data_IF_233053866307
#
_entry.id   IF_233053866307
#
_cell.length_a   1.000
_cell.length_b   1.000
_cell.length_c   1.000
_cell.angle_alpha   90.00
_cell.angle_beta   90.00
_cell.angle_gamma   90.00
#
_symmetry.space_group_name_H-M   'P 1'
#
loop_
_entity.id
_entity.type
_entity.pdbx_description
1 polymer ?
#
# COMPACT_ATOMS: atom_id res chain seq x y z
N UNK A 1 21.98 6.30 -21.66
CA UNK A 1 20.55 5.82 -21.26
C UNK A 1 20.25 6.09 -19.86
N UNK A 2 19.25 6.96 -19.37
CA UNK A 2 19.05 6.96 -18.08
C UNK A 2 18.44 6.36 -17.18
N UNK A 3 19.31 5.69 -16.26
CA UNK A 3 18.42 4.86 -15.12
C UNK A 3 18.41 4.94 -13.98
N UNK A 4 17.43 4.83 -13.21
CA UNK A 4 16.70 4.99 -11.99
C UNK A 4 16.86 3.56 -11.06
N UNK A 5 18.09 3.45 -10.17
CA UNK A 5 17.72 2.61 -9.42
C UNK A 5 16.92 2.23 -8.23
N UNK A 6 16.49 1.59 -8.33
CA UNK A 6 15.28 1.11 -6.75
C UNK A 6 15.77 0.03 -5.82
N UNK A 7 15.62 0.84 -4.76
CA UNK A 7 16.24 0.27 -3.48
C UNK A 7 14.83 -0.59 -3.35
N UNK A 8 14.97 -1.74 -2.58
CA UNK A 8 14.08 -2.58 -1.97
C UNK A 8 14.24 -2.16 -0.07
N UNK A 9 12.54 -1.67 0.07
CA UNK A 9 12.79 -1.57 1.10
C UNK A 9 11.08 -2.08 1.94
N UNK A 10 11.47 -1.85 3.31
CA UNK A 10 9.69 -2.44 3.97
C UNK A 10 8.76 -1.69 3.53
N UNK A 11 8.05 -2.50 3.30
CA UNK A 11 6.56 -2.58 2.96
C UNK A 11 5.16 -1.78 4.13
N UNK A 12 4.72 -1.19 3.71
CA UNK A 12 4.02 -0.88 4.59
C UNK A 12 2.98 -1.87 5.44
N UNK A 13 2.39 -3.27 4.42
CA UNK A 13 2.06 -4.41 5.44
C UNK A 13 3.06 -4.30 6.31
N UNK A 14 4.82 -4.87 6.17
CA UNK A 14 5.62 -5.30 6.79
C UNK A 14 5.70 -4.38 7.98
N UNK A 15 5.65 -3.35 7.80
CA UNK A 15 5.61 -2.00 9.17
C UNK A 15 4.18 -2.36 9.88
N UNK A 16 3.33 -2.35 9.37
CA UNK A 16 1.93 -2.48 10.52
C UNK A 16 2.26 -3.84 10.84
N UNK A 17 2.51 -4.46 10.65
CA UNK A 17 2.77 -5.85 10.79
C UNK A 17 3.78 -5.80 12.10
N UNK A 18 5.04 -5.27 12.11
CA UNK A 18 5.41 -5.35 13.29
C UNK A 18 5.03 -4.51 14.19
N UNK A 19 4.03 -3.30 13.94
CA UNK A 19 3.47 -2.93 15.07
C UNK A 19 2.22 -3.38 15.64
N UNK A 20 1.96 -4.84 15.35
CA UNK A 20 0.77 -5.19 15.80
C UNK A 20 -0.66 -4.67 15.18
N UNK A 21 -0.50 -3.76 14.02
CA UNK A 21 -1.36 -2.68 13.63
C UNK A 21 -2.15 -3.48 12.63
N UNK A 22 -1.13 -4.55 11.90
CA UNK A 22 -1.84 -4.87 10.33
C UNK A 22 -3.22 -5.35 10.28
N UNK A 23 -3.54 -6.41 11.00
CA UNK A 23 -5.16 -7.11 11.68
C UNK A 23 -6.09 -6.03 11.91
N UNK A 24 -5.56 -4.76 12.64
CA UNK A 24 -7.35 -3.84 12.87
C UNK A 24 -7.05 -3.11 11.40
N UNK A 25 -5.78 -2.51 10.53
CA UNK A 25 -6.00 -1.99 9.47
C UNK A 25 -6.35 -2.33 8.15
N UNK A 26 -6.73 -4.19 7.81
CA UNK A 26 -7.03 -4.55 6.75
C UNK A 26 -7.76 -4.45 7.04
N UNK A 27 -9.03 -4.55 8.41
CA UNK A 27 -10.48 -5.05 8.80
C UNK A 27 -11.02 -3.57 8.51
N UNK A 28 -10.27 -2.32 9.58
CA UNK A 28 -11.03 -0.93 9.19
C UNK A 28 -10.99 -0.30 7.54
N UNK A 29 -9.78 -1.20 6.20
CA UNK A 29 -9.82 -0.35 5.31
C UNK A 29 -9.54 -1.51 4.90
N UNK A 30 -10.30 -2.67 3.94
CA UNK A 30 -10.77 -3.27 3.44
C UNK A 30 -10.02 -3.25 1.86
N UNK A 31 -9.00 -3.97 1.63
CA UNK A 31 -7.88 -4.46 -0.05
C UNK A 31 -9.24 -4.62 -1.26
N UNK A 32 -9.13 -3.76 -2.34
CA UNK A 32 -10.23 -4.12 -3.99
C UNK A 32 -9.20 -3.66 -4.85
N UNK A 33 -7.86 -4.63 -5.22
CA UNK A 33 -6.98 -4.34 -6.05
C UNK A 33 -7.53 -3.56 -7.36
N UNK A 34 -9.23 -3.65 -7.75
CA UNK A 34 -9.96 -3.04 -8.89
C UNK A 34 -9.85 -1.46 -8.47
N UNK A 35 -9.82 -1.18 -7.27
CA UNK A 35 -10.29 -0.15 -6.60
C UNK A 35 -9.20 1.11 -7.34
N UNK A 36 -7.70 0.88 -7.39
CA UNK A 36 -6.97 1.60 -8.35
C UNK A 36 -7.13 1.91 -9.58
N UNK A 37 -8.12 1.20 -10.40
CA UNK A 37 -8.33 1.43 -11.74
C UNK A 37 -9.95 1.93 -11.56
N UNK A 38 -10.66 2.36 -10.95
CA UNK A 38 -11.63 2.37 -11.13
C UNK A 38 -12.44 3.79 -10.30
N UNK A 39 -11.99 5.07 -10.89
CA UNK A 39 -12.25 6.20 -10.59
C UNK A 39 -13.43 6.32 -9.55
N UNK A 40 -14.52 5.57 -9.60
CA UNK A 40 -15.54 5.46 -8.46
C UNK A 40 -15.22 5.62 -7.03
N UNK A 41 -13.80 5.17 -6.81
CA UNK A 41 -13.11 4.57 -5.45
C UNK A 41 -11.86 5.76 -5.07
N UNK A 42 -12.17 6.99 -5.96
CA UNK A 42 -10.99 7.92 -5.71
C UNK A 42 -11.55 8.55 -4.36
N UNK A 43 -12.45 8.62 -3.50
CA UNK A 43 -12.15 8.88 -2.32
C UNK A 43 -12.24 7.57 -1.33
N UNK A 44 -11.22 7.83 -0.57
CA UNK A 44 -11.31 6.72 0.52
C UNK A 44 -10.92 7.23 2.06
N UNK A 45 -10.97 7.14 3.20
CA UNK A 45 -10.30 7.13 4.42
C UNK A 45 -8.96 6.90 4.47
N UNK A 46 -8.48 6.05 3.63
CA UNK A 46 -6.84 5.63 3.33
C UNK A 46 -6.95 5.34 2.36
N UNK A 47 -6.18 6.02 1.21
CA UNK A 47 -6.38 6.10 -0.17
C UNK A 47 -5.23 5.74 -0.58
N UNK A 48 -3.77 5.07 0.01
CA UNK A 48 -2.69 4.29 -0.06
C UNK A 48 -3.04 2.70 -0.04
N UNK A 49 -4.49 2.35 0.42
CA UNK A 49 -4.10 0.51 0.95
C UNK A 49 -3.91 -0.22 -0.09
N UNK A 50 -4.30 0.45 -1.86
CA UNK A 50 -3.57 -0.23 -2.60
C UNK A 50 -1.91 -0.47 -2.43
N UNK A 51 -1.37 0.27 -1.89
CA UNK A 51 0.11 0.38 -2.43
C UNK A 51 1.10 -0.51 -0.78
N UNK A 52 0.13 -1.01 0.42
CA UNK A 52 0.33 -1.41 1.13
C UNK A 52 1.43 -2.88 0.87
N UNK A 53 2.03 -3.30 0.20
CA UNK A 53 2.69 -4.46 -0.56
C UNK A 53 3.87 -4.00 -0.96
N UNK A 54 3.73 -2.43 -1.81
CA UNK A 54 5.14 -2.07 -2.40
C UNK A 54 6.28 -2.13 -1.76
N UNK A 55 7.24 -2.55 -2.44
CA UNK A 55 8.32 -2.80 -1.45
C UNK A 55 9.49 -2.10 -2.32
N UNK A 56 9.76 -1.24 -3.18
CA UNK A 56 10.82 -0.97 -4.13
C UNK A 56 10.23 0.51 -4.11
N UNK A 57 11.40 1.71 -3.86
CA UNK A 57 11.63 3.26 -4.00
C UNK A 57 12.53 3.66 -4.65
N UNK A 58 13.00 4.64 -5.54
CA UNK A 58 13.53 5.33 -6.10
C UNK A 58 13.25 6.02 -7.13
#
# INVERSE_FOLDING_TARGET
LLQVPLEKGQSAREYLQEQGLWEQYRLKYPYNPMAKFDPSFAVAGEPMTNDADLAYYG
#
